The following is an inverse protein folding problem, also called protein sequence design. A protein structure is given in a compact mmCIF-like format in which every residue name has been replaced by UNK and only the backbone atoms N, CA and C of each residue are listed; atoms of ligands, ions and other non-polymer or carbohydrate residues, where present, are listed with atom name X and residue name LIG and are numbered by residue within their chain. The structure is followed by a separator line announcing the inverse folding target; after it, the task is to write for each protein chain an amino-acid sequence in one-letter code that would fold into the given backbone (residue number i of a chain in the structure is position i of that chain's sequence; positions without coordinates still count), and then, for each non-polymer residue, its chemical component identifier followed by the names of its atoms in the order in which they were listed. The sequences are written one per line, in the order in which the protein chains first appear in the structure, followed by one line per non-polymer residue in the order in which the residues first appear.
data_IF_374515947677
#
_entry.id   IF_374515947677
#
_cell.length_a   1.000
_cell.length_b   1.000
_cell.length_c   1.000
_cell.angle_alpha   90.00
_cell.angle_beta   90.00
_cell.angle_gamma   90.00
#
_symmetry.space_group_name_H-M   'P 1'
#
loop_
_entity.id
_entity.type
_entity.pdbx_description
1 polymer ?
#
# COMPACT_ATOMS: atom_id res chain seq x y z
N UNK A 1 -25.68 -21.79 1.87
CA UNK A 1 -24.48 -20.78 0.41
C UNK A 1 -23.99 -19.65 1.28
N UNK A 2 -22.88 -19.44 1.93
CA UNK A 2 -22.25 -18.19 2.30
C UNK A 2 -21.73 -17.73 1.33
N UNK A 3 -22.39 -16.66 1.71
CA UNK A 3 -22.33 -15.07 0.46
C UNK A 3 -20.87 -14.70 0.92
N UNK A 4 -19.66 -15.52 -0.35
CA UNK A 4 -18.52 -14.93 -0.23
C UNK A 4 -18.51 -13.82 -1.23
N UNK A 5 -17.89 -12.91 -0.32
CA UNK A 5 -17.50 -11.80 -1.04
C UNK A 5 -17.07 -11.47 -2.32
N UNK A 6 -17.48 -10.91 -3.24
CA UNK A 6 -16.60 -10.71 -4.53
C UNK A 6 -14.84 -10.79 -4.85
N UNK A 7 -14.70 -10.05 -3.65
CA UNK A 7 -12.90 -9.94 -3.67
C UNK A 7 -12.53 -10.41 -2.08
N UNK A 8 -11.49 -10.92 -2.11
CA UNK A 8 -10.83 -10.83 -0.57
C UNK A 8 -10.57 -9.61 -0.22
N UNK A 9 -11.13 -9.39 1.35
CA UNK A 9 -10.90 -8.03 1.24
C UNK A 9 -9.83 -8.23 2.58
N UNK A 10 -9.52 -6.82 3.27
CA UNK A 10 -8.63 -7.02 4.68
C UNK A 10 -9.36 -7.40 5.83
N UNK A 11 -10.59 -7.24 5.90
CA UNK A 11 -10.91 -7.24 6.78
C UNK A 11 -11.14 -8.69 7.03
N UNK A 12 -11.62 -10.14 6.35
CA UNK A 12 -11.62 -11.41 6.27
C UNK A 12 -9.66 -11.50 6.79
N UNK A 13 -9.47 -11.10 6.01
CA UNK A 13 -7.90 -11.68 5.82
C UNK A 13 -7.56 -11.46 7.88
N UNK A 14 -7.98 -10.24 8.51
CA UNK A 14 -7.39 -9.82 9.82
C UNK A 14 -8.04 -11.04 10.45
N UNK A 15 -9.43 -11.58 10.32
CA UNK A 15 -10.24 -12.52 10.71
C UNK A 15 -9.97 -13.69 11.20
N UNK A 16 -8.71 -13.91 9.52
CA UNK A 16 -8.38 -15.47 9.41
C UNK A 16 -7.20 -15.88 10.51
N UNK A 17 -6.75 -14.75 10.55
CA UNK A 17 -5.28 -14.41 11.10
C UNK A 17 -5.32 -14.35 12.90
N UNK A 18 -6.43 -13.28 13.45
CA UNK A 18 -6.74 -13.08 14.49
C UNK A 18 -8.20 -13.12 14.98
N UNK A 19 -8.40 -13.84 16.55
CA UNK A 19 -9.46 -14.26 17.01
C UNK A 19 -9.82 -13.01 17.32
N UNK A 20 -9.61 -11.90 17.50
CA UNK A 20 -9.93 -10.61 17.67
C UNK A 20 -9.79 -9.66 16.87
N UNK A 21 -10.62 -8.90 17.00
CA UNK A 21 -10.58 -7.27 16.02
C UNK A 21 -9.23 -6.79 16.27
N UNK A 22 -8.66 -6.62 15.58
CA UNK A 22 -7.21 -5.98 14.63
C UNK A 22 -7.43 -4.35 13.84
N UNK A 23 -6.87 -3.11 15.02
CA UNK A 23 -6.78 -2.49 13.95
C UNK A 23 -5.27 -1.46 13.51
N UNK A 24 -4.96 -0.81 12.78
CA UNK A 24 -4.13 -0.61 12.42
C UNK A 24 -3.68 1.02 13.19
N UNK A 25 -2.28 1.37 13.93
CA UNK A 25 -2.42 3.15 14.26
C UNK A 25 -1.45 3.35 13.91
N UNK A 26 -1.31 4.39 12.98
CA UNK A 26 -0.36 5.06 12.07
C UNK A 26 0.58 5.25 12.85
N UNK A 27 2.04 5.28 12.90
CA UNK A 27 3.46 6.00 13.29
C UNK A 27 4.42 6.94 12.27
N UNK A 28 4.37 7.85 12.93
CA UNK A 28 5.53 8.33 12.20
C UNK A 28 6.68 8.59 13.39
N UNK A 29 7.91 7.60 12.71
CA UNK A 29 9.06 7.83 13.46
C UNK A 29 9.99 8.48 13.40
N UNK A 30 9.59 9.58 11.97
CA UNK A 30 10.65 10.61 12.08
C UNK A 30 11.48 10.53 10.75
N UNK A 31 11.42 8.83 10.09
CA UNK A 31 12.40 8.77 8.78
C UNK A 31 12.53 9.98 7.82
N UNK A 32 13.75 9.49 7.07
CA UNK A 32 13.44 10.46 5.72
C UNK A 32 13.37 9.63 4.77
N UNK A 33 13.71 9.87 3.64
CA UNK A 33 13.87 9.16 2.14
C UNK A 33 15.10 9.46 1.46
N UNK A 34 15.57 7.92 0.79
CA UNK A 34 17.42 8.40 0.08
C UNK A 34 16.41 9.22 -1.22
N UNK A 35 15.20 9.68 -1.75
CA UNK A 35 14.94 10.29 -2.70
C UNK A 35 14.63 11.75 -2.40
N UNK A 36 14.97 12.13 -1.37
CA UNK A 36 14.82 13.22 -0.49
C UNK A 36 16.13 13.47 0.38
N UNK A 37 16.96 13.13 0.65
CA UNK A 37 18.12 13.48 1.06
C UNK A 37 19.44 13.46 0.18
N UNK A 38 19.52 13.38 -1.00
CA UNK A 38 19.96 13.39 -1.94
C UNK A 38 21.31 12.54 -2.45
N UNK A 39 20.47 11.05 -1.36
CA UNK A 39 21.68 9.59 -1.53
C UNK A 39 21.03 9.00 -2.52
N UNK A 40 19.58 8.92 -3.42
CA UNK A 40 19.04 8.38 -4.53
C UNK A 40 18.69 9.67 -5.59
N UNK A 41 17.52 10.95 -4.85
CA UNK A 41 17.34 11.59 -5.32
C UNK A 41 17.06 12.95 -4.77
N UNK A 42 16.83 13.92 -5.34
CA UNK A 42 15.94 15.02 -4.43
C UNK A 42 14.48 15.74 -5.13
N UNK A 43 14.07 16.35 -4.00
CA UNK A 43 12.63 16.34 -3.92
C UNK A 43 11.71 15.25 -3.64
N UNK A 44 11.95 14.23 -3.83
CA UNK A 44 11.17 13.43 -3.33
C UNK A 44 10.34 13.20 -4.91
N UNK A 45 9.67 12.08 -4.58
CA UNK A 45 8.35 11.35 -5.60
C UNK A 45 7.45 13.00 -6.13
N UNK A 46 7.38 13.14 -7.32
CA UNK A 46 6.25 14.14 -8.24
C UNK A 46 5.09 14.19 -7.29
N UNK A 47 3.95 13.25 -6.79
CA UNK A 47 3.19 13.17 -6.09
C UNK A 47 3.58 13.26 -4.55
N UNK A 48 4.62 13.48 -3.77
CA UNK A 48 4.93 13.06 -2.60
C UNK A 48 4.66 14.26 -1.40
N UNK A 49 3.69 14.26 -0.75
CA UNK A 49 3.64 15.09 0.10
C UNK A 49 2.76 14.70 1.57
N UNK A 50 3.89 13.67 2.95
CA UNK A 50 3.64 12.90 4.08
C UNK A 50 2.85 13.54 4.48
N UNK A 51 1.95 14.50 4.41
CA UNK A 51 1.46 15.59 5.81
C UNK A 51 -0.23 14.77 5.10
N UNK A 52 -0.05 14.48 3.67
CA UNK A 52 -1.48 13.38 3.34
C UNK A 52 -1.98 12.12 4.32
N UNK A 53 -0.78 11.16 4.58
CA UNK A 53 -1.28 10.53 5.33
C UNK A 53 -0.78 9.90 6.49
N UNK A 54 -0.48 11.04 7.14
CA UNK A 54 -0.26 11.41 8.88
C UNK A 54 -1.69 11.49 10.11
N UNK A 55 -2.33 11.02 11.09
CA UNK A 55 -3.28 11.86 11.47
C UNK A 55 -2.83 12.80 12.72
N UNK A 56 -3.40 13.55 13.01
CA UNK A 56 -3.07 14.37 13.68
C UNK A 56 -2.21 13.99 14.95
N UNK A 57 -2.74 12.88 15.91
CA UNK A 57 -1.53 12.28 16.25
C UNK A 57 -0.29 12.18 16.14
N UNK A 58 -0.10 11.68 14.90
CA UNK A 58 1.23 11.29 14.09
C UNK A 58 2.36 12.73 14.16
N UNK A 59 2.96 12.71 14.98
CA UNK A 59 4.12 14.32 14.96
C UNK A 59 5.55 13.61 15.31
N UNK A 60 6.49 13.53 14.77
CA UNK A 60 8.10 13.32 14.65
C UNK A 60 8.29 13.43 16.47
N UNK A 61 8.06 14.67 16.77
CA UNK A 61 8.16 14.96 18.14
C UNK A 61 8.12 14.32 19.25
N UNK A 62 6.82 13.35 18.83
CA UNK A 62 6.54 12.17 20.07
C UNK A 62 6.96 11.07 19.38
N UNK A 63 7.29 9.85 20.29
CA UNK A 63 7.69 8.72 20.53
C UNK A 63 7.06 7.53 20.29
N UNK A 64 7.40 6.44 19.46
CA UNK A 64 6.16 5.59 18.76
C UNK A 64 5.54 5.27 20.07
N UNK A 65 5.25 4.93 21.25
CA UNK A 65 4.56 4.64 22.30
C UNK A 65 3.48 5.68 22.67
N UNK A 66 3.85 6.81 22.29
CA UNK A 66 3.12 8.32 22.45
C UNK A 66 1.94 8.42 21.35
N UNK A 67 2.31 7.93 20.55
CA UNK A 67 1.47 8.35 18.94
C UNK A 67 0.46 6.93 19.14
N UNK A 68 0.91 5.56 19.67
CA UNK A 68 0.63 4.31 19.61
C UNK A 68 -0.80 4.48 20.48
N UNK A 69 -0.51 5.16 22.09
CA UNK A 69 -1.58 5.52 23.21
C UNK A 69 -2.75 6.56 22.98
N UNK A 70 -2.06 7.41 22.05
CA UNK A 70 -2.84 8.31 21.26
C UNK A 70 -4.01 7.93 20.53
N UNK A 71 -3.65 6.81 19.79
CA UNK A 71 -3.89 6.00 18.52
C UNK A 71 -5.16 5.34 19.29
N UNK A 72 -5.04 4.52 20.12
CA UNK A 72 -5.64 3.26 21.08
C UNK A 72 -6.91 4.33 21.82
N UNK A 73 -6.17 5.41 22.52
CA UNK A 73 -7.73 5.96 23.08
C UNK A 73 -8.16 6.43 22.29
N UNK A 74 -7.97 7.26 20.79
CA UNK A 74 -9.18 7.44 19.62
C UNK A 74 -9.76 6.12 19.38
N UNK A 75 -9.40 4.68 18.98
CA UNK A 75 -9.97 3.89 18.96
C UNK A 75 -10.70 2.79 19.54
N UNK A 76 -10.37 3.01 20.91
CA UNK A 76 -10.81 1.93 21.95
C UNK A 76 -12.32 2.65 22.59
N UNK A 77 -12.26 3.48 22.39
CA UNK A 77 -13.93 4.13 22.87
C UNK A 77 -15.11 3.32 22.43
N UNK A 78 -14.92 2.31 20.66
CA UNK A 78 -15.69 2.04 20.69
C UNK A 78 -16.07 0.20 20.59
N UNK A 79 -14.42 -0.55 20.93
CA UNK A 79 -14.19 -1.56 20.82
C UNK A 79 -12.87 -1.69 21.83
N UNK A 80 -13.29 -1.71 23.07
CA UNK A 80 -12.35 -2.16 24.68
C UNK A 80 -11.41 -3.00 24.17
N UNK A 81 -11.89 -4.14 23.77
CA UNK A 81 -11.08 -5.54 23.64
C UNK A 81 -10.27 -5.52 22.33
N UNK A 82 -10.52 -4.60 21.29
CA UNK A 82 -9.38 -4.19 19.98
C UNK A 82 -7.89 -4.61 20.75
N UNK A 83 -7.26 -5.18 19.49
CA UNK A 83 -5.35 -5.17 19.61
C UNK A 83 -5.75 -3.97 18.14
N UNK A 84 -4.26 -4.05 18.39
CA UNK A 84 -3.67 -3.32 17.82
C UNK A 84 -2.79 -3.78 17.06
N UNK A 85 -2.10 -3.13 15.35
CA UNK A 85 -0.89 -3.23 14.53
C UNK A 85 -0.11 -1.89 14.83
N UNK A 86 0.70 -1.81 14.88
CA UNK A 86 1.05 -0.43 14.61
C UNK A 86 2.18 -0.60 13.15
N UNK A 87 1.75 0.28 12.73
CA UNK A 87 1.76 0.69 11.29
C UNK A 87 3.08 1.71 10.69
N UNK A 88 3.77 1.72 10.62
CA UNK A 88 4.91 2.50 10.29
C UNK A 88 4.55 2.92 8.75
N UNK A 89 4.19 3.92 8.88
CA UNK A 89 4.03 4.89 7.25
C UNK A 89 4.62 5.92 6.74
N UNK A 90 4.82 6.85 7.04
CA UNK A 90 5.28 7.86 7.19
C UNK A 90 7.09 8.06 6.49
N UNK A 91 7.06 8.24 5.03
CA UNK A 91 8.53 7.99 4.20
C UNK A 91 8.60 6.61 4.08
N UNK A 92 10.28 6.50 4.44
CA UNK A 92 10.98 4.76 3.95
C UNK A 92 11.27 4.28 5.20
N UNK A 93 10.64 3.45 6.07
CA UNK A 93 10.41 3.46 7.32
C UNK A 93 11.75 2.27 7.12
N UNK A 94 12.51 1.92 6.67
CA UNK A 94 13.55 0.75 6.61
C UNK A 94 15.15 1.68 6.40
N UNK A 95 14.49 2.94 6.25
CA UNK A 95 16.16 3.91 5.91
C UNK A 95 16.85 4.51 6.80
N UNK A 96 17.09 4.04 7.68
CA UNK A 96 17.99 3.85 8.95
C UNK A 96 18.95 3.43 9.48
N UNK A 97 20.22 3.21 10.18
CA UNK A 97 20.96 2.52 11.00
C UNK A 97 20.01 1.05 11.28
N UNK A 98 20.54 -0.01 11.43
CA UNK A 98 19.67 -1.06 11.65
C UNK A 98 19.29 -1.03 12.90
N UNK A 99 20.65 -1.02 13.89
CA UNK A 99 20.06 -0.67 15.20
C UNK A 99 18.98 0.30 15.84
N UNK A 100 19.15 1.31 15.01
CA UNK A 100 17.71 2.46 14.99
C UNK A 100 16.58 1.82 14.81
N UNK A 101 16.35 1.30 13.48
CA UNK A 101 15.42 1.02 12.78
C UNK A 101 14.88 -0.49 14.21
N UNK A 102 15.39 -1.21 14.57
CA UNK A 102 14.90 -2.36 15.65
C UNK A 102 14.68 -1.53 16.60
N UNK A 103 15.62 -0.54 17.32
CA UNK A 103 14.99 0.21 18.45
C UNK A 103 13.36 0.52 18.39
N UNK A 104 13.04 0.99 17.46
CA UNK A 104 12.04 1.62 17.49
C UNK A 104 10.97 1.07 16.95
N UNK A 105 11.09 -0.44 16.64
CA UNK A 105 9.99 -1.99 16.29
C UNK A 105 9.75 -2.27 17.56
N UNK A 106 10.97 -2.31 18.40
CA UNK A 106 11.04 -2.70 19.98
C UNK A 106 10.33 -2.24 20.55
N UNK A 107 10.11 -0.56 20.74
CA UNK A 107 9.40 0.52 21.33
C UNK A 107 7.80 0.41 21.24
N UNK A 108 7.62 0.24 19.97
CA UNK A 108 6.55 0.14 19.28
C UNK A 108 5.64 -1.19 19.68
N UNK A 109 6.65 -2.28 19.97
CA UNK A 109 6.16 -3.70 20.37
C UNK A 109 5.95 -4.06 21.54
N UNK A 110 6.31 -3.04 22.21
CA UNK A 110 6.56 -3.44 24.31
C UNK A 110 5.56 -2.71 24.36
N UNK A 111 4.83 -1.93 23.64
CA UNK A 111 3.49 -1.36 24.26
C UNK A 111 1.97 -2.12 23.97
N UNK A 112 1.75 -2.12 25.28
CA UNK A 112 -0.17 -2.82 25.48
C UNK A 112 -0.99 -3.05 24.46
N UNK A 113 -1.63 -4.46 23.88
CA UNK A 113 -2.25 -4.40 23.07
C UNK A 113 -1.51 -4.72 21.56
N UNK A 114 -0.17 -4.51 21.32
CA UNK A 114 0.41 -4.45 20.00
C UNK A 114 0.86 -5.62 19.84
N UNK A 115 0.02 -6.45 18.76
CA UNK A 115 0.25 -7.96 18.35
C UNK A 115 1.13 -7.80 17.31
N UNK A 116 1.42 -6.95 16.25
CA UNK A 116 2.22 -6.68 15.26
C UNK A 116 2.87 -5.53 14.92
N UNK A 117 3.64 -5.56 13.67
CA UNK A 117 4.06 -4.57 12.51
C UNK A 117 3.48 -4.46 11.16
N UNK A 118 3.31 -3.26 10.92
CA UNK A 118 2.57 -3.18 9.69
C UNK A 118 4.16 -1.99 8.89
N UNK A 119 5.06 -2.10 8.24
CA UNK A 119 6.06 -1.53 7.60
C UNK A 119 6.25 -1.19 5.98
N UNK A 120 5.77 0.47 5.86
CA UNK A 120 5.60 0.63 4.97
C UNK A 120 6.90 1.33 4.43
N UNK A 121 7.46 0.41 2.96
CA UNK A 121 8.37 1.56 2.60
C UNK A 121 9.00 1.20 1.21
N UNK A 122 10.06 1.30 0.56
CA UNK A 122 10.76 1.45 -0.76
C UNK A 122 11.39 0.26 -0.76
N UNK A 123 10.54 -0.62 -2.01
CA UNK A 123 11.30 -2.07 -2.63
C UNK A 123 12.96 -2.12 -2.46
N UNK A 124 13.60 -0.53 -2.55
CA UNK A 124 15.26 -0.87 -2.88
C UNK A 124 15.93 -0.20 -1.59
N UNK A 125 14.88 -0.53 -0.48
CA UNK A 125 15.59 0.52 0.91
C UNK A 125 15.23 -0.65 1.70
N UNK A 126 15.60 -2.30 1.38
CA UNK A 126 15.52 -3.39 2.41
C UNK A 126 16.73 -3.87 2.36
N UNK A 127 17.23 -3.71 3.38
CA UNK A 127 18.62 -5.27 3.75
C UNK A 127 18.51 -6.07 4.16
N UNK A 128 19.14 -7.15 3.44
CA UNK A 128 19.17 -8.58 4.21
C UNK A 128 19.04 -8.77 5.38
N UNK A 129 20.14 -8.07 6.36
CA UNK A 129 20.08 -8.09 7.73
C UNK A 129 18.57 -7.75 8.75
N UNK A 130 18.20 -7.09 7.72
CA UNK A 130 16.50 -6.72 8.26
C UNK A 130 15.54 -7.24 8.04
N UNK A 131 15.48 -7.90 6.84
CA UNK A 131 14.73 -8.82 6.18
C UNK A 131 14.83 -10.13 7.23
N UNK A 132 16.11 -10.58 7.97
CA UNK A 132 16.49 -11.84 8.64
C UNK A 132 15.64 -11.23 10.15
N UNK A 133 15.87 -10.06 10.72
CA UNK A 133 15.23 -9.62 12.12
C UNK A 133 13.94 -9.77 11.58
N UNK A 134 12.99 -9.28 10.28
CA UNK A 134 11.78 -10.04 10.31
C UNK A 134 11.22 -11.27 10.65
N UNK A 135 11.83 -11.63 9.77
CA UNK A 135 11.85 -13.29 9.79
C UNK A 135 11.73 -13.71 10.97
N UNK A 136 12.33 -13.48 11.86
CA UNK A 136 12.76 -14.65 13.08
C UNK A 136 11.61 -13.58 13.77
N UNK A 137 11.54 -12.40 14.18
CA UNK A 137 9.79 -11.55 14.92
C UNK A 137 8.64 -12.13 13.98
N UNK A 138 8.57 -12.24 12.77
CA UNK A 138 7.24 -12.89 12.05
C UNK A 138 6.81 -14.44 12.86
N UNK A 139 7.88 -15.24 13.66
CA UNK A 139 7.63 -16.47 14.21
C UNK A 139 6.97 -15.78 15.63
N UNK A 140 6.51 -14.61 16.04
CA UNK A 140 6.05 -14.56 17.09
C UNK A 140 5.10 -13.20 16.97
N UNK A 141 5.36 -12.69 16.60
CA UNK A 141 4.23 -11.56 16.23
C UNK A 141 3.61 -11.59 14.57
N UNK A 142 2.82 -10.99 14.55
CA UNK A 142 2.68 -10.39 12.99
C UNK A 142 3.69 -9.41 12.19
N UNK A 143 4.15 -10.15 10.94
CA UNK A 143 4.79 -8.36 10.68
C UNK A 143 4.23 -8.93 9.52
N UNK A 144 4.31 -7.76 8.82
CA UNK A 144 3.86 -7.27 7.24
C UNK A 144 4.76 -6.27 6.64
N UNK A 145 4.83 -5.91 5.57
CA UNK A 145 6.25 -5.03 4.80
C UNK A 145 5.46 -4.68 3.90
N UNK A 146 5.20 -3.82 3.70
CA UNK A 146 4.20 -2.63 2.35
C UNK A 146 5.09 -2.06 2.05
N UNK A 147 5.34 -2.34 0.55
CA UNK A 147 6.19 -1.69 -0.64
C UNK A 147 5.70 -1.07 -1.54
N UNK A 148 5.78 0.14 -1.60
CA UNK A 148 5.47 1.00 -2.53
C UNK A 148 5.95 0.80 -3.72
N UNK A 149 5.27 0.17 -4.50
CA UNK A 149 5.69 0.07 -6.23
C UNK A 149 5.40 1.17 -6.73
N UNK A 150 3.97 1.78 -6.87
CA UNK A 150 3.10 3.19 -7.44
C UNK A 150 2.97 2.59 -9.10
N UNK A 151 3.76 2.14 -9.34
CA UNK A 151 3.64 1.18 -11.28
C UNK A 151 4.63 0.21 -11.42
N UNK A 152 4.14 -0.62 -12.66
CA UNK A 152 5.36 -1.37 -13.03
C UNK A 152 5.84 -1.02 -14.23
N UNK A 153 5.68 0.48 -14.22
CA UNK A 153 6.42 0.86 -15.56
C UNK A 153 7.16 1.48 -15.28
N UNK A 154 8.48 1.43 -15.59
CA UNK A 154 9.72 1.55 -15.52
C UNK A 154 10.10 3.05 -16.32
N UNK A 155 9.08 3.46 -17.09
CA UNK A 155 9.15 4.50 -17.34
C UNK A 155 8.53 5.84 -16.71
N UNK A 156 7.24 5.41 -16.23
CA UNK A 156 6.28 5.66 -15.26
C UNK A 156 7.18 6.50 -13.72
N UNK A 157 7.47 5.08 -13.22
CA UNK A 157 8.29 5.18 -11.99
C UNK A 157 9.75 6.30 -12.39
N UNK A 158 10.28 6.78 -13.29
CA UNK A 158 11.32 7.39 -13.74
C UNK A 158 10.43 8.66 -14.21
N UNK A 159 9.38 9.03 -14.64
CA UNK A 159 8.42 9.85 -14.98
C UNK A 159 7.74 10.91 -13.65
N UNK A 160 7.62 9.76 -12.42
CA UNK A 160 7.47 9.93 -11.29
C UNK A 160 8.61 10.18 -10.08
N UNK A 161 9.49 10.03 -10.63
CA UNK A 161 10.91 10.69 -10.36
C UNK A 161 11.00 9.59 -8.89
N UNK A 162 10.16 7.97 -9.27
CA UNK A 162 10.23 6.89 -7.84
C UNK A 162 11.74 6.75 -7.27
N UNK A 163 12.63 6.58 -8.26
CA UNK A 163 14.31 6.60 -8.45
C UNK A 163 14.17 5.07 -7.73
N UNK A 164 13.57 3.76 -8.16
CA UNK A 164 13.26 2.64 -7.81
C UNK A 164 13.10 1.80 -9.67
N UNK A 165 13.22 1.09 -9.91
CA UNK A 165 13.08 -0.06 -10.90
C UNK A 165 11.47 -0.88 -10.39
N UNK A 166 11.37 -1.47 -11.80
CA UNK A 166 9.96 -2.93 -11.35
C UNK A 166 10.76 -3.74 -11.02
N UNK A 167 12.41 -4.15 -12.23
CA UNK A 167 12.54 -5.46 -11.56
C UNK A 167 13.02 -5.48 -9.94
N UNK A 168 13.67 -4.36 -9.19
CA UNK A 168 14.20 -4.25 -8.05
C UNK A 168 12.72 -4.28 -7.14
N UNK A 169 11.87 -4.06 -7.11
CA UNK A 169 10.33 -4.19 -6.77
C UNK A 169 10.29 -5.77 -6.43
N UNK A 170 9.92 -6.46 -7.86
CA UNK A 170 9.96 -7.57 -8.07
C UNK A 170 10.87 -8.44 -7.25
N UNK A 171 12.31 -8.37 -7.11
CA UNK A 171 13.17 -8.84 -6.78
C UNK A 171 13.14 -9.04 -4.84
N UNK A 172 12.73 -7.77 -4.53
CA UNK A 172 12.76 -7.81 -3.07
C UNK A 172 11.42 -8.64 -2.53
N UNK A 173 10.07 -8.39 -3.59
CA UNK A 173 9.38 -9.15 -2.98
C UNK A 173 9.29 -10.20 -2.89
N UNK A 174 9.69 -10.87 -4.01
CA UNK A 174 10.22 -12.26 -3.59
C UNK A 174 11.10 -12.67 -2.56
N UNK A 175 12.41 -11.89 -2.13
CA UNK A 175 13.32 -11.78 -1.03
C UNK A 175 12.48 -11.91 0.26
N UNK A 176 11.61 -11.31 0.28
CA UNK A 176 10.56 -10.89 1.31
C UNK A 176 9.34 -12.72 1.96
N UNK A 177 8.96 -12.52 0.85
CA UNK A 177 7.83 -13.82 0.62
C UNK A 177 8.70 -15.21 0.78
N UNK A 178 9.71 -15.42 0.67
CA UNK A 178 10.93 -16.52 0.45
C UNK A 178 10.88 -16.42 2.25
N UNK A 179 11.12 -15.18 3.40
CA UNK A 179 10.79 -15.45 4.46
C UNK A 179 9.73 -15.42 5.55
N UNK A 180 9.07 -16.00 4.04
CA UNK A 180 7.83 -15.96 5.29
C UNK A 180 7.08 -15.12 6.20
N UNK A 181 7.41 -13.99 5.27
CA UNK A 181 7.16 -12.61 5.76
C UNK A 181 5.65 -12.53 4.88
N UNK A 182 4.29 -11.72 5.22
CA UNK A 182 3.49 -11.08 4.98
C UNK A 182 4.35 -10.08 4.33
N UNK A 183 3.41 -9.88 2.75
CA UNK A 183 4.06 -8.80 1.64
C UNK A 183 3.09 -8.75 0.82
N UNK A 184 3.16 -7.04 1.38
CA UNK A 184 2.04 -5.57 0.92
C UNK A 184 2.64 -4.99 -0.37
N UNK A 185 1.57 -5.00 -1.48
CA UNK A 185 2.18 -3.43 -2.18
C UNK A 185 1.41 -2.57 -2.47
N UNK A 186 1.91 -1.37 -2.58
CA UNK A 186 0.61 0.05 -2.67
C UNK A 186 1.18 0.54 -4.51
N UNK A 187 -0.04 0.71 -5.10
CA UNK A 187 -0.02 0.77 -6.55
C UNK A 187 -1.14 2.06 -6.79
N UNK A 188 -0.54 3.09 -7.26
CA UNK A 188 -1.34 4.08 -7.71
C UNK A 188 -1.90 3.86 -9.21
N UNK A 189 -3.31 3.98 -9.69
CA UNK A 189 -4.18 3.64 -10.85
C UNK A 189 -4.47 5.27 -11.07
N UNK A 190 -3.86 5.90 -12.75
CA UNK A 190 -4.00 7.05 -13.54
C UNK A 190 -2.83 7.69 -13.45
N UNK A 191 -1.73 7.51 -13.17
CA UNK A 191 -0.42 7.84 -13.47
C UNK A 191 -0.32 8.76 -14.83
N UNK A 192 0.31 9.35 -14.90
CA UNK A 192 0.24 10.24 -16.39
C UNK A 192 1.31 9.78 -16.86
N UNK A 193 0.42 9.30 -18.22
CA UNK A 193 0.91 8.26 -19.54
C UNK A 193 1.35 7.16 -19.53
N UNK A 194 -0.13 6.56 -18.36
CA UNK A 194 0.00 5.53 -18.53
C UNK A 194 -1.87 5.22 -19.06
N UNK A 195 -1.57 4.27 -20.22
CA UNK A 195 -3.22 4.09 -20.57
C UNK A 195 -4.17 3.14 -19.68
N UNK A 196 -5.52 3.27 -20.15
CA UNK A 196 -6.31 1.96 -19.21
C UNK A 196 -5.77 0.94 -19.27
N UNK A 197 -5.33 -0.06 -20.91
CA UNK A 197 -4.71 -1.28 -20.72
C UNK A 197 -3.56 -1.57 -20.05
N UNK A 198 -2.81 -0.70 -20.13
CA UNK A 198 -1.69 -0.69 -18.83
C UNK A 198 -2.05 -0.68 -17.53
N UNK A 199 -2.85 0.15 -17.39
CA UNK A 199 -3.19 0.26 -15.89
C UNK A 199 -3.32 -1.33 -15.63
N UNK A 200 -4.54 -1.80 -16.49
CA UNK A 200 -5.34 -2.88 -16.67
C UNK A 200 -4.37 -4.18 -16.47
N UNK A 201 -2.91 -4.11 -16.92
CA UNK A 201 -1.59 -4.74 -17.04
C UNK A 201 -0.82 -4.92 -15.90
N UNK A 202 -0.68 -3.94 -15.19
CA UNK A 202 -0.57 -4.41 -13.61
C UNK A 202 -0.77 -5.36 -12.56
N UNK A 203 -2.43 -5.44 -12.94
CA UNK A 203 -2.95 -6.62 -12.19
C UNK A 203 -2.31 -7.92 -12.89
N UNK A 204 -2.18 -8.41 -14.07
CA UNK A 204 -1.71 -9.42 -14.79
C UNK A 204 -0.22 -9.33 -13.86
N UNK A 205 1.05 -8.73 -14.21
CA UNK A 205 1.86 -9.04 -13.56
C UNK A 205 2.13 -8.71 -11.86
N UNK A 206 1.25 -8.51 -10.94
CA UNK A 206 1.10 -8.22 -9.78
C UNK A 206 0.79 -9.68 -9.11
N UNK A 207 -0.17 -10.46 -10.13
CA UNK A 207 -0.45 -11.41 -9.75
C UNK A 207 0.28 -12.80 -10.08
N UNK A 208 1.36 -12.46 -10.70
CA UNK A 208 2.46 -13.70 -10.62
C UNK A 208 4.02 -13.25 -9.46
N UNK A 209 3.10 -12.28 -8.47
CA UNK A 209 4.35 -12.12 -7.83
C UNK A 209 3.39 -12.42 -6.24
N UNK A 210 3.90 -13.25 -5.37
CA UNK A 210 3.95 -13.77 -4.12
C UNK A 210 3.68 -12.46 -3.16
N UNK A 211 2.58 -12.24 -3.83
CA UNK A 211 2.02 -10.87 -2.47
C UNK A 211 0.55 -11.42 -1.47
N UNK A 212 0.79 -11.27 -0.86
CA UNK A 212 -0.32 -10.99 0.21
C UNK A 212 -1.53 -10.47 1.06
N UNK A 213 -1.29 -9.01 0.16
CA UNK A 213 -2.13 -7.64 0.14
C UNK A 213 -1.69 -6.75 -0.82
N UNK A 214 -2.79 -6.23 -1.70
CA UNK A 214 -2.65 -5.08 -2.45
C UNK A 214 -3.56 -3.51 -2.22
N UNK A 215 -3.23 -2.40 -2.02
CA UNK A 215 -3.74 -0.93 -1.43
C UNK A 215 -3.67 -0.44 -3.53
N UNK A 216 -4.52 -0.05 -3.54
CA UNK A 216 -4.83 0.50 -4.60
C UNK A 216 -5.19 1.96 -4.12
N UNK A 217 -4.46 3.15 -4.84
CA UNK A 217 -4.52 4.59 -4.57
C UNK A 217 -5.24 5.40 -6.26
N UNK A 218 -6.06 5.89 -5.63
CA UNK A 218 -6.82 6.66 -7.12
C UNK A 218 -5.08 7.75 -7.15
N UNK A 219 -4.72 8.14 -8.70
CA UNK A 219 -4.05 9.62 -8.44
C UNK A 219 -4.32 10.72 -7.89
N UNK A 220 -4.15 11.73 -7.13
CA UNK A 220 -4.13 12.53 -6.33
C UNK A 220 -3.39 13.61 -6.87
N UNK A 221 -3.62 14.82 -6.81
CA UNK A 221 -3.15 16.23 -7.07
C UNK A 221 -3.40 16.88 -5.86
N UNK A 222 -1.55 16.89 -5.42
CA UNK A 222 -1.62 17.32 -3.75
C UNK A 222 -0.72 18.74 -3.94
N UNK A 223 -1.41 19.82 -3.22
CA UNK A 223 -1.35 21.32 -2.88
C UNK A 223 0.56 21.10 -2.57
N UNK A 224 1.18 21.65 -3.25
CA UNK A 224 2.93 22.04 -3.10
C UNK A 224 3.62 20.69 -3.43
N UNK A 225 2.73 19.55 -4.52
CA UNK A 225 3.57 18.87 -5.31
C UNK A 225 3.42 19.27 -6.24
N UNK A 226 5.21 18.82 -6.84
CA UNK A 226 5.57 19.09 -8.14
C UNK A 226 4.81 18.15 -9.47
N UNK A 227 3.95 17.32 -9.05
CA UNK A 227 3.36 17.05 -9.76
C UNK A 227 2.05 17.41 -10.42
N UNK A 228 1.57 18.74 -8.87
CA UNK A 228 -0.01 19.48 -9.30
C UNK A 228 0.25 20.67 -9.90
N UNK A 229 1.62 20.81 -10.11
CA UNK A 229 2.36 22.29 -11.26
C UNK A 229 2.51 21.98 -12.26
N UNK A 230 3.21 20.37 -12.68
CA UNK A 230 3.11 19.93 -13.77
C UNK A 230 1.41 19.41 -14.34
N UNK A 231 0.47 19.29 -13.73
CA UNK A 231 -0.88 19.09 -14.04
C UNK A 231 -1.52 20.63 -14.50
N UNK A 232 -1.29 21.90 -14.00
CA UNK A 232 -1.55 23.33 -13.99
C UNK A 232 -0.60 23.50 -15.19
N UNK A 233 0.47 23.14 -15.67
CA UNK A 233 1.16 23.62 -16.44
C UNK A 233 0.54 22.32 -17.67
N UNK A 234 0.48 21.42 -18.16
CA UNK A 234 0.15 20.45 -19.14
C UNK A 234 -1.05 19.73 -18.74
N UNK A 235 -2.43 20.09 -18.29
CA UNK A 235 -2.93 19.44 -18.18
C UNK A 235 -3.94 18.15 -19.40
N UNK A 236 -3.39 18.31 -20.34
CA UNK A 236 -3.42 17.70 -21.51
C UNK A 236 -2.82 16.06 -20.89
N UNK A 237 -2.12 16.40 -20.48
CA UNK A 237 -1.37 14.73 -19.89
C UNK A 237 -1.77 14.03 -18.72
N UNK A 238 -3.18 14.45 -18.55
CA UNK A 238 -3.63 14.01 -16.92
C UNK A 238 -4.74 13.62 -17.55
N UNK A 239 -5.61 11.61 -17.41
CA UNK A 239 -6.74 11.99 -17.30
C UNK A 239 -7.16 11.87 -15.77
N UNK A 240 -7.66 12.55 -14.84
CA UNK A 240 -8.05 12.94 -13.95
C UNK A 240 -9.53 11.84 -14.02
N UNK A 241 -9.66 10.60 -13.32
CA UNK A 241 -10.79 9.98 -13.26
C UNK A 241 -12.31 10.50 -12.70
N UNK A 242 -13.32 10.32 -13.24
CA UNK A 242 -14.37 11.14 -11.87
C UNK A 242 -14.64 9.57 -11.35
N UNK A 243 -15.67 9.50 -10.06
CA UNK A 243 -15.68 8.22 -9.42
C UNK A 243 -16.41 7.42 -10.29
N UNK A 244 -17.01 7.03 -11.04
CA UNK A 244 -17.78 6.17 -11.60
C UNK A 244 -16.96 5.90 -12.74
N UNK A 245 -16.39 6.18 -13.34
CA UNK A 245 -14.95 5.56 -14.10
C UNK A 245 -14.11 5.23 -13.50
N UNK A 246 -13.69 5.52 -12.20
CA UNK A 246 -12.67 4.85 -11.31
C UNK A 246 -13.13 3.72 -10.59
N UNK A 247 -14.56 3.58 -10.40
CA UNK A 247 -15.47 2.26 -10.22
C UNK A 247 -15.00 1.86 -10.73
N UNK A 248 -15.31 1.23 -12.18
CA UNK A 248 -15.38 0.80 -13.44
C UNK A 248 -13.75 0.52 -13.16
N UNK A 249 -12.76 1.19 -13.62
CA UNK A 249 -11.54 0.71 -13.32
C UNK A 249 -11.03 -0.06 -12.38
N UNK A 250 -11.28 -0.09 -11.31
CA UNK A 250 -10.88 -0.52 -9.98
C UNK A 250 -11.64 -2.31 -10.20
N UNK A 251 -12.60 -2.48 -10.55
CA UNK A 251 -13.82 -3.78 -11.16
C UNK A 251 -12.63 -4.15 -11.83
N UNK A 252 -12.71 -3.83 -13.14
CA UNK A 252 -11.76 -4.40 -14.26
C UNK A 252 -10.45 -4.78 -14.02
N UNK A 253 -9.65 -4.44 -13.08
CA UNK A 253 -8.53 -4.58 -12.43
C UNK A 253 -8.34 -5.48 -11.84
N UNK A 254 -9.23 -5.79 -10.59
CA UNK A 254 -9.83 -7.19 -9.72
C UNK A 254 -9.86 -8.24 -10.12
N UNK A 255 -10.97 -8.02 -11.69
CA UNK A 255 -11.03 -9.35 -12.21
C UNK A 255 -9.86 -9.71 -12.94
N UNK A 256 -8.78 -9.37 -13.19
CA UNK A 256 -7.97 -9.54 -13.57
C UNK A 256 -6.39 -10.35 -12.39
N UNK A 257 -6.84 -9.74 -11.32
CA UNK A 257 -6.12 -9.90 -10.34
C UNK A 257 -6.33 -11.33 -9.56
N UNK A 258 -5.20 -11.68 -8.84
CA UNK A 258 -5.46 -13.13 -8.34
C UNK A 258 -6.00 -13.25 -7.07
N UNK A 259 -7.51 -14.82 -7.38
CA UNK A 259 -7.60 -14.14 -6.01
C UNK A 259 -7.58 -14.46 -4.55
N UNK A 260 -6.26 -15.00 -4.69
CA UNK A 260 -5.30 -15.24 -2.99
C UNK A 260 -4.43 -13.80 -2.78
N UNK A 261 -4.70 -12.42 -3.86
CA UNK A 261 -4.51 -11.17 -3.19
C UNK A 261 -5.56 -10.51 -2.56
N UNK A 262 -5.22 -9.84 -1.36
CA UNK A 262 -6.03 -9.67 -0.39
C UNK A 262 -6.24 -7.95 -1.08
N UNK A 263 -7.23 -7.71 -1.07
CA UNK A 263 -7.50 -6.10 -1.63
C UNK A 263 -7.64 -5.44 -0.09
N UNK A 264 -6.48 -4.20 0.23
CA UNK A 264 -6.74 -4.00 1.13
C UNK A 264 -7.60 -2.78 1.11
N UNK A 265 -7.29 -1.98 0.48
CA UNK A 265 -8.70 -0.29 0.11
C UNK A 265 -8.72 -0.38 -1.80
N UNK A 266 -9.16 0.56 -2.16
CA UNK A 266 -9.67 1.17 -3.50
C UNK A 266 -9.05 2.33 -3.70
N UNK A 267 -9.27 3.02 -2.66
CA UNK A 267 -8.93 4.51 -2.49
C UNK A 267 -8.27 4.77 -1.55
N UNK A 268 -7.64 6.30 -1.67
CA UNK A 268 -6.76 6.85 0.25
C UNK A 268 -7.36 8.49 0.31
N UNK A 269 -7.41 8.58 1.40
CA UNK A 269 -8.36 9.77 1.49
C UNK A 269 -6.57 11.46 1.68
N UNK A 270 -7.28 11.71 1.77
CA UNK A 270 -6.77 13.36 2.10
C UNK A 270 -7.14 14.64 2.45
N UNK A 271 -6.40 15.39 3.40
CA UNK A 271 -6.82 16.76 4.56
C UNK A 271 -7.39 17.57 3.36
N UNK A 272 -9.04 17.88 3.10
CA UNK A 272 -9.31 18.72 2.16
C UNK A 272 -8.68 19.95 1.85
N UNK A 273 -7.75 20.94 2.78
CA UNK A 273 -7.51 21.47 2.30
C UNK A 273 -6.06 21.63 1.69
N UNK A 274 -5.36 20.37 1.26
CA UNK A 274 -4.03 19.50 0.57
C UNK A 274 -4.89 18.83 -0.93
N UNK A 275 -5.95 18.85 -0.66
CA UNK A 275 -6.57 17.75 -2.16
C UNK A 275 -7.13 19.34 -3.22
N UNK A 276 -6.71 18.80 -4.61
CA UNK A 276 -6.37 20.02 -5.22
C UNK A 276 -7.57 18.92 -5.97
N UNK A 277 -7.48 17.81 -6.61
CA UNK A 277 -8.28 16.91 -7.39
C UNK A 277 -7.89 15.67 -7.74
N UNK A 278 -8.47 14.32 -7.73
CA UNK A 278 -10.03 15.03 -7.71
C UNK A 278 -10.19 14.71 -6.53
N UNK A 279 -11.47 15.64 -5.89
CA UNK A 279 -12.53 15.67 -5.02
C UNK A 279 -13.53 14.96 -6.04
N UNK A 280 -14.01 13.62 -5.05
CA UNK A 280 -15.21 13.04 -5.20
C UNK A 280 -16.51 13.42 -4.06
N UNK A 281 -15.86 13.84 -3.27
CA UNK A 281 -16.69 14.31 -1.72
C UNK A 281 -17.11 12.92 -0.90
N UNK A 282 -16.78 11.85 -1.74
CA UNK A 282 -16.70 10.33 -0.78
C UNK A 282 -15.39 10.45 -0.04
N UNK A 283 -16.00 9.07 1.18
CA UNK A 283 -15.52 8.65 2.46
C UNK A 283 -15.08 7.20 1.57
N UNK A 284 -14.13 6.45 2.65
CA UNK A 284 -13.77 5.64 1.79
C UNK A 284 -14.76 4.67 1.70
N UNK A 285 -15.84 4.15 3.01
CA UNK A 285 -16.55 3.26 2.92
C UNK A 285 -17.51 3.51 2.24
N UNK A 286 -17.64 5.32 1.47
CA UNK A 286 -18.53 5.11 0.72
C UNK A 286 -18.97 4.67 -0.30
N UNK A 287 -17.07 5.18 -0.91
CA UNK A 287 -16.60 4.56 -2.17
C UNK A 287 -16.79 2.87 -2.35
N UNK A 288 -16.12 2.30 -1.27
CA UNK A 288 -16.51 0.60 -1.45
C UNK A 288 -17.54 0.38 -1.76
N UNK A 289 -18.68 1.21 -0.80
CA UNK A 289 -20.20 0.57 -1.06
C UNK A 289 -20.61 0.66 -2.30
N UNK A 290 -20.51 1.66 -2.87
CA UNK A 290 -20.56 1.92 -4.75
C UNK A 290 -20.03 0.54 -5.31
N UNK A 291 -18.51 0.97 -5.65
CA UNK A 291 -18.16 -0.34 -5.70
C UNK A 291 -18.66 -2.02 -5.52
N UNK A 292 -18.80 -2.18 -3.98
CA UNK A 292 -19.92 -3.53 -4.26
C UNK A 292 -21.30 -3.55 -4.82
N UNK A 293 -21.79 -3.02 -4.92
CA UNK A 293 -22.99 -2.35 -5.64
C UNK A 293 -22.48 -2.88 -7.29
N UNK A 294 -21.93 -1.92 -7.72
CA UNK A 294 -21.60 -2.01 -9.21
C UNK A 294 -20.47 -3.14 -9.44
N UNK A 295 -20.08 -4.19 -8.34
CA UNK A 295 -19.53 -5.42 -8.79
C UNK A 295 -21.12 -6.28 -9.05
N UNK A 296 -22.03 -6.27 -8.21
CA UNK A 296 -23.55 -7.04 -8.10
C UNK A 296 -24.27 -6.54 -8.94
N UNK A 297 -24.34 -5.24 -9.80
CA UNK A 297 -24.60 -4.93 -11.29
C UNK A 297 -23.80 -6.13 -12.10
N UNK A 298 -22.18 -5.91 -12.25
CA UNK A 298 -21.50 -6.61 -13.09
C UNK A 298 -21.66 -7.89 -13.21
N UNK A 299 -22.19 -8.42 -11.62
CA UNK A 299 -21.84 -10.00 -11.72
C UNK A 299 -20.08 -10.34 -11.77
N UNK A 300 -19.25 -9.23 -11.09
CA UNK A 300 -17.96 -9.49 -11.61
C UNK A 300 -17.57 -9.81 -10.11
N UNK A 301 -15.99 -10.37 -10.18
CA UNK A 301 -15.34 -11.22 -8.93
C UNK A 301 -14.29 -10.95 -9.51
N UNK A 302 -13.48 -10.95 -7.99
CA UNK A 302 -12.00 -10.88 -8.77
C UNK A 302 -11.41 -12.26 -9.50
N UNK A 303 -10.22 -12.25 -10.11
CA UNK A 303 -9.81 -13.01 -10.86
C UNK A 303 -10.53 -13.62 -12.11
N UNK A 304 -11.98 -13.41 -12.34
CA UNK A 304 -12.88 -13.60 -13.24
C UNK A 304 -11.90 -14.14 -14.33
N UNK A 305 -11.25 -12.89 -14.83
CA UNK A 305 -10.52 -12.77 -16.20
C UNK A 305 -8.88 -12.92 -16.29
N UNK A 306 -8.46 -13.43 -14.78
CA UNK A 306 -6.94 -14.35 -14.58
C UNK A 306 -6.49 -15.17 -15.58
N UNK A 307 -6.01 -14.73 -16.69
CA UNK A 307 -4.90 -16.05 -17.11
C UNK A 307 -4.02 -16.61 -16.19
N UNK A 308 -4.54 -17.74 -16.70
CA UNK A 308 -3.60 -19.04 -15.78
C UNK A 308 -1.95 -18.15 -16.57
N UNK A 309 -1.12 -18.38 -16.08
CA UNK A 309 0.28 -18.46 -16.72
C UNK A 309 0.15 -19.43 -17.80
N UNK A 310 1.04 -18.76 -19.01
CA UNK A 310 1.11 -19.97 -19.89
C UNK A 310 1.64 -21.10 -19.52
N UNK A 311 1.47 -22.06 -19.23
CA UNK A 311 2.33 -23.47 -19.22
C UNK A 311 2.91 -23.78 -20.44
N UNK A 312 3.97 -22.72 -20.92
CA UNK A 312 4.83 -23.53 -21.97
C UNK A 312 5.36 -24.99 -21.33
N UNK A 313 5.08 -25.87 -22.10
CA UNK A 313 5.44 -27.63 -21.70
C UNK A 313 6.97 -27.73 -21.49
N UNK A 314 7.24 -27.55 -20.84
CA UNK A 314 8.93 -27.67 -20.69
C UNK A 314 9.07 -29.22 -21.08
N UNK A 315 9.54 -29.50 -22.33
CA UNK A 315 9.57 -30.25 -23.16
C UNK A 315 10.62 -31.19 -22.40
N UNK A 316 10.94 -32.46 -21.91
CA UNK A 316 12.61 -33.04 -21.37
C UNK A 316 13.35 -32.88 -22.50
N UNK A 317 14.28 -32.44 -22.35
CA UNK A 317 15.22 -32.60 -23.57
C UNK A 317 15.67 -34.25 -23.90
N UNK A 318 15.95 -34.76 -24.63
CA UNK A 318 16.42 -35.39 -25.37
C UNK A 318 18.00 -35.51 -25.03
#
# INVERSE_FOLDING_TARGET
MENSKPYRDFGDFLREVFPYKVQKISINAGFTCPNRDGTKGFGGCTYCNNQTFSPEYCHTEKSATEQLEAGVRFFSRKYPEMKYLAYFQAYTNTYDKLDSLISKYEEALACPDVVGLIVGTRPDCMPDALLDYFSTLSQKKFVMIEYGLESTLDRTLTRINRGHTHAESEETIRRTAARNIYTGAHLILGLPGESREEILHHADILSALPLTTLKLHQLKLIRGTRMAREQAEHPEQFHLYTADEYIDLVIDFIERLNPSIVVERFVSQSPKELLIAPDWGLKNFEFTAKVNKRISERNARQGRLLNPPSSEPVLPGM
#
